data_IF_523731958645
#
_entry.id   IF_523731958645
#
_cell.length_a   1.000
_cell.length_b   1.000
_cell.length_c   1.000
_cell.angle_alpha   90.00
_cell.angle_beta   90.00
_cell.angle_gamma   90.00
#
_symmetry.space_group_name_H-M   'P 1'
#
loop_
_entity.id
_entity.type
_entity.pdbx_description
1 polymer ?
#
# COMPACT_ATOMS: atom_id res chain seq x y z
N UNK A 1 -20.64 -4.73 -3.56
CA UNK A 1 -20.72 -4.33 -5.33
C UNK A 1 -18.69 -4.49 -4.70
N UNK A 2 -17.94 -5.54 -5.65
CA UNK A 2 -17.06 -5.44 -5.58
C UNK A 2 -16.07 -4.74 -6.30
N UNK A 3 -15.21 -3.47 -6.01
CA UNK A 3 -14.65 -2.25 -6.34
C UNK A 3 -13.59 -2.87 -7.33
N UNK A 4 -13.85 -2.83 -8.51
CA UNK A 4 -12.93 -2.75 -9.57
C UNK A 4 -13.14 -4.17 -10.18
N UNK A 5 -14.18 -5.25 -9.54
CA UNK A 5 -14.53 -6.62 -10.45
C UNK A 5 -13.41 -7.71 -9.54
N UNK A 6 -14.03 -9.09 -9.45
CA UNK A 6 -13.35 -10.22 -8.77
C UNK A 6 -13.06 -10.14 -7.15
N UNK A 7 -12.51 -10.85 -6.96
CA UNK A 7 -11.99 -11.24 -5.24
C UNK A 7 -10.91 -11.04 -5.38
N UNK A 8 -10.35 -9.50 -4.28
CA UNK A 8 -9.34 -9.09 -3.38
C UNK A 8 -8.74 -9.69 -2.26
N UNK A 9 -7.69 -10.12 -2.32
CA UNK A 9 -6.76 -10.92 -1.16
C UNK A 9 -6.31 -9.47 -0.61
N UNK A 10 -6.24 -9.18 0.98
CA UNK A 10 -5.58 -8.17 1.75
C UNK A 10 -4.54 -8.46 2.07
N UNK A 11 -3.59 -8.06 1.59
CA UNK A 11 -2.26 -7.80 1.99
C UNK A 11 -1.63 -7.47 3.04
N UNK A 12 -1.96 -5.62 3.00
CA UNK A 12 -1.96 -4.92 3.87
C UNK A 12 -3.12 -4.48 4.43
N UNK A 13 -3.12 -3.62 5.01
CA UNK A 13 -3.82 -2.70 6.48
C UNK A 13 -2.91 -2.29 7.52
N UNK A 14 -3.05 -0.63 7.27
CA UNK A 14 -2.46 0.39 8.05
C UNK A 14 -3.50 1.07 8.63
N UNK A 15 -3.31 1.23 9.91
CA UNK A 15 -4.69 2.56 10.47
C UNK A 15 -3.16 3.35 11.32
N UNK A 16 -1.87 2.82 11.52
CA UNK A 16 -0.72 3.70 12.65
C UNK A 16 0.39 3.42 12.01
N UNK A 17 1.13 4.51 12.42
CA UNK A 17 2.60 4.21 12.32
C UNK A 17 3.15 4.93 13.47
N UNK A 18 4.26 4.50 13.95
CA UNK A 18 5.85 3.71 13.31
C UNK A 18 5.17 2.35 12.98
N UNK A 19 6.03 1.89 11.65
CA UNK A 19 6.13 0.70 12.14
C UNK A 19 7.71 -0.33 11.68
N UNK A 20 7.89 -1.21 12.26
CA UNK A 20 9.32 -2.11 12.02
C UNK A 20 9.53 -2.50 10.73
N UNK A 21 10.60 -2.81 10.04
CA UNK A 21 10.75 -3.07 8.95
C UNK A 21 10.24 -4.94 8.66
N UNK A 22 10.46 -5.24 9.71
CA UNK A 22 10.16 -6.74 9.97
C UNK A 22 8.58 -6.90 10.20
N UNK A 23 7.65 -5.95 10.81
CA UNK A 23 6.52 -5.97 11.02
C UNK A 23 5.64 -5.65 9.53
N UNK A 24 6.31 -4.81 8.54
CA UNK A 24 6.03 -4.54 7.13
C UNK A 24 5.87 -5.85 6.30
N UNK A 25 6.87 -6.80 6.50
CA UNK A 25 6.65 -7.89 5.83
C UNK A 25 5.68 -8.97 6.55
N UNK A 26 5.64 -8.94 7.90
CA UNK A 26 4.52 -9.71 8.68
C UNK A 26 4.05 -9.66 10.13
N UNK A 27 2.82 -9.19 10.02
CA UNK A 27 2.06 -8.95 11.20
C UNK A 27 0.75 -9.34 11.73
N UNK A 28 0.48 -9.93 12.52
CA UNK A 28 -1.13 -10.09 12.45
C UNK A 28 -1.57 -11.21 11.47
N UNK A 29 -0.39 -11.64 10.89
CA UNK A 29 -1.03 -12.61 9.58
C UNK A 29 -1.87 -14.02 9.83
N UNK A 30 -1.48 -14.47 11.15
CA UNK A 30 -2.48 -15.33 11.71
C UNK A 30 -3.68 -15.03 12.30
N UNK A 31 -3.76 -13.43 12.80
CA UNK A 31 -5.12 -13.05 12.90
C UNK A 31 -5.41 -12.35 11.73
N UNK A 32 -6.21 -12.35 10.65
CA UNK A 32 -6.34 -11.50 10.21
C UNK A 32 -7.64 -10.87 11.00
N UNK A 33 -7.92 -9.46 9.85
CA UNK A 33 -8.85 -8.65 10.58
C UNK A 33 -10.50 -9.17 9.92
N UNK A 34 -11.63 -9.55 10.69
CA UNK A 34 -12.79 -9.82 9.99
C UNK A 34 -13.45 -8.67 8.85
N UNK A 35 -13.14 -7.18 9.53
CA UNK A 35 -13.13 -6.07 8.55
C UNK A 35 -12.20 -5.45 8.52
N UNK A 36 -11.66 -4.98 6.98
CA UNK A 36 -10.56 -4.50 6.85
C UNK A 36 -10.45 -3.28 7.69
N UNK A 37 -11.80 -2.81 7.76
CA UNK A 37 -11.72 -1.17 8.49
C UNK A 37 -11.49 -1.42 9.77
N UNK A 38 -11.73 -2.29 10.39
CA UNK A 38 -11.68 -2.55 11.96
C UNK A 38 -10.70 -3.14 12.32
N UNK A 39 -9.56 -2.12 12.82
CA UNK A 39 -8.09 -2.93 12.98
C UNK A 39 -7.78 -3.22 14.50
N UNK A 40 -8.65 -2.88 15.63
CA UNK A 40 -8.30 -3.40 16.58
C UNK A 40 -7.81 -3.92 17.32
N UNK A 41 -8.18 -5.39 17.15
CA UNK A 41 -7.47 -6.57 17.53
C UNK A 41 -6.15 -6.84 16.96
N UNK A 42 -6.02 -6.22 15.95
CA UNK A 42 -4.18 -6.20 15.28
C UNK A 42 -3.54 -4.93 15.46
N UNK A 43 -3.94 -3.98 16.62
CA UNK A 43 -3.39 -3.05 16.95
C UNK A 43 -2.69 -2.10 16.17
N UNK A 44 -3.69 -1.92 14.81
CA UNK A 44 -3.97 -0.97 13.84
C UNK A 44 -2.96 -1.60 12.69
N UNK A 45 -2.20 -2.45 12.97
CA UNK A 45 -1.36 -3.11 11.99
C UNK A 45 -1.34 -4.37 11.39
N UNK A 46 -2.07 -4.81 9.88
CA UNK A 46 -2.16 -6.33 9.40
C UNK A 46 -1.11 -5.83 8.30
N UNK A 47 -0.21 -7.30 8.23
CA UNK A 47 0.78 -7.46 7.19
C UNK A 47 0.85 -9.00 6.60
N UNK A 48 0.71 -9.18 5.45
CA UNK A 48 1.23 -11.03 4.83
C UNK A 48 1.85 -10.46 3.41
N UNK A 49 2.97 -9.45 3.47
CA UNK A 49 3.50 -9.05 2.49
C UNK A 49 4.44 -10.30 2.03
N UNK A 50 5.07 -10.82 2.87
CA UNK A 50 6.03 -12.01 2.64
C UNK A 50 5.68 -13.12 1.78
N UNK A 51 4.08 -12.83 1.96
CA UNK A 51 2.78 -14.50 1.10
C UNK A 51 2.53 -13.79 0.03
N UNK A 52 2.73 -12.94 0.12
CA UNK A 52 1.48 -12.05 -1.17
C UNK A 52 2.22 -12.56 -2.72
N UNK A 53 3.55 -12.87 -2.84
CA UNK A 53 3.99 -13.54 -4.21
C UNK A 53 3.74 -14.90 -4.37
N UNK A 54 3.03 -15.53 -3.46
CA UNK A 54 2.38 -16.92 -3.38
C UNK A 54 1.01 -16.75 -3.63
N UNK A 55 0.52 -15.95 -3.34
CA UNK A 55 -0.66 -15.84 -3.36
C UNK A 55 -1.46 -14.91 -5.12
N UNK A 56 -0.94 -14.31 -5.26
CA UNK A 56 -0.78 -13.42 -7.09
C UNK A 56 -1.09 -14.46 -7.67
N UNK A 57 -2.06 -14.39 -8.66
CA UNK A 57 -2.83 -15.23 -9.60
C UNK A 57 -1.65 -15.55 -10.92
N UNK A 58 -1.20 -14.71 -10.59
CA UNK A 58 0.28 -14.71 -12.13
C UNK A 58 1.79 -14.40 -11.92
N UNK A 59 2.77 -15.25 -12.18
CA UNK A 59 4.07 -14.60 -12.04
C UNK A 59 4.55 -13.02 -12.60
N UNK A 60 3.56 -13.17 -13.64
CA UNK A 60 3.20 -11.47 -14.38
C UNK A 60 1.61 -11.51 -14.66
N UNK A 61 1.68 -10.10 -15.23
CA UNK A 61 -0.18 -9.62 -15.26
C UNK A 61 -0.94 -10.00 -14.49
N UNK A 62 -0.72 -9.41 -13.27
CA UNK A 62 -1.04 -9.43 -11.66
C UNK A 62 -2.23 -8.04 -11.32
N UNK A 63 -3.21 -8.35 -11.06
CA UNK A 63 -3.83 -6.69 -10.45
C UNK A 63 -3.30 -6.42 -8.89
N UNK A 64 -2.82 -5.72 -8.55
CA UNK A 64 -3.04 -5.00 -6.97
C UNK A 64 -3.99 -3.48 -7.03
N UNK A 65 -4.02 -3.50 -5.44
CA UNK A 65 -4.99 -2.24 -5.44
C UNK A 65 -4.62 -1.66 -4.16
N UNK A 66 -4.55 -0.44 -4.36
CA UNK A 66 -4.42 0.24 -2.63
C UNK A 66 -5.31 1.40 -2.44
N UNK A 67 -6.20 1.35 -1.27
CA UNK A 67 -6.81 2.09 -1.13
C UNK A 67 -6.90 3.17 0.29
N UNK A 68 -7.15 4.57 0.44
CA UNK A 68 -6.80 5.07 1.96
C UNK A 68 -8.13 6.01 1.83
N UNK A 69 -7.88 6.28 2.96
CA UNK A 69 -9.01 6.37 4.29
C UNK A 69 -10.07 5.71 4.16
N UNK A 70 -11.10 5.86 3.00
CA UNK A 70 -11.94 4.88 2.83
C UNK A 70 -11.66 3.68 2.42
N UNK A 71 -12.41 2.46 1.78
CA UNK A 71 -12.40 1.77 1.16
C UNK A 71 -13.00 2.24 -0.21
N UNK A 72 -12.08 2.39 -1.92
CA UNK A 72 -12.27 2.50 -2.72
C UNK A 72 -12.03 4.40 -2.88
N UNK A 73 -11.16 4.95 -2.25
CA UNK A 73 -11.05 5.85 -2.06
C UNK A 73 -9.78 6.53 -2.22
N UNK A 74 -9.07 7.55 -2.60
CA UNK A 74 -7.43 8.18 -2.62
C UNK A 74 -6.73 7.14 -2.93
N UNK A 75 -7.37 5.72 -3.67
CA UNK A 75 -6.47 5.06 -4.19
C UNK A 75 -6.72 4.39 -5.87
N UNK A 76 -6.44 3.07 -6.12
CA UNK A 76 -6.95 3.12 -7.58
C UNK A 76 -6.52 1.27 -7.67
N UNK A 77 -6.69 1.00 -8.59
CA UNK A 77 -6.45 -0.29 -8.89
C UNK A 77 -5.54 -0.56 -10.35
N UNK A 78 -4.64 -1.64 -10.12
CA UNK A 78 -3.74 -1.22 -11.27
C UNK A 78 -3.21 -3.23 -11.93
N UNK A 79 -3.02 -2.86 -12.91
CA UNK A 79 -2.02 -4.44 -13.35
C UNK A 79 -0.33 -4.03 -13.18
N UNK A 80 0.21 -4.52 -13.09
CA UNK A 80 1.74 -5.02 -12.78
C UNK A 80 1.98 -6.05 -14.63
N UNK A 81 2.58 -5.29 -15.21
CA UNK A 81 3.08 -6.09 -16.80
C UNK A 81 4.26 -6.78 -16.69
N UNK A 82 4.96 -6.77 -16.36
CA UNK A 82 6.13 -7.38 -15.27
C UNK A 82 5.98 -8.89 -14.20
N UNK A 83 7.32 -9.53 -13.85
CA UNK A 83 7.04 -10.14 -12.79
C UNK A 83 7.43 -9.34 -11.75
N UNK A 84 7.24 -8.26 -11.41
CA UNK A 84 7.66 -7.98 -10.03
C UNK A 84 7.05 -8.44 -8.65
N UNK A 85 7.78 -8.28 -7.48
CA UNK A 85 7.55 -9.01 -6.58
C UNK A 85 7.28 -7.89 -5.11
N UNK A 86 6.04 -8.54 -4.75
CA UNK A 86 5.73 -7.91 -3.28
C UNK A 86 6.46 -7.05 -2.35
N UNK A 87 7.80 -8.07 -2.17
CA UNK A 87 8.84 -7.50 -1.33
C UNK A 87 10.46 -7.12 -2.27
N UNK A 88 10.08 -6.74 -3.60
CA UNK A 88 10.46 -6.21 -4.09
C UNK A 88 11.81 -4.74 -3.84
N UNK A 89 12.85 -4.44 -3.62
CA UNK A 89 13.43 -3.92 -3.33
C UNK A 89 13.86 -2.60 -4.26
N UNK A 90 13.24 -2.64 -5.26
CA UNK A 90 13.78 -2.03 -6.66
C UNK A 90 12.47 -1.17 -6.56
N UNK A 91 13.38 0.20 -6.73
CA UNK A 91 11.95 1.28 -7.32
C UNK A 91 11.75 1.72 -8.93
N UNK A 92 12.38 0.24 -9.27
CA UNK A 92 11.83 0.23 -10.79
C UNK A 92 10.81 -0.29 -11.42
N UNK A 93 9.93 -0.59 -10.39
CA UNK A 93 8.69 -1.78 -10.65
C UNK A 93 7.63 -0.56 -11.28
N UNK A 94 7.85 -0.28 -12.99
CA UNK A 94 6.86 0.97 -13.27
C UNK A 94 6.16 0.46 -14.31
N UNK A 95 6.22 -0.45 -14.89
CA UNK A 95 5.63 -1.06 -16.19
C UNK A 95 4.54 -1.60 -15.71
N UNK A 96 3.45 -0.60 -15.37
CA UNK A 96 2.36 -0.70 -14.77
C UNK A 96 0.82 -0.18 -15.59
N UNK A 97 0.07 -0.82 -15.93
CA UNK A 97 -1.45 -0.23 -16.59
C UNK A 97 -2.21 0.23 -15.29
N UNK A 98 -2.88 1.25 -15.51
CA UNK A 98 -3.95 2.03 -14.67
C UNK A 98 -5.28 1.33 -15.06
N UNK A 99 -6.18 0.60 -14.35
CA UNK A 99 -7.31 0.20 -14.41
C UNK A 99 -8.70 1.03 -14.10
N UNK A 100 -8.68 1.61 -12.87
CA UNK A 100 -8.83 2.84 -12.33
C UNK A 100 -8.55 3.76 -10.96
N UNK A 101 -8.57 5.25 -11.19
CA UNK A 101 -8.34 5.78 -10.28
C UNK A 101 -9.76 5.90 -9.20
N UNK A 102 -9.84 6.01 -7.72
CA UNK A 102 -10.58 6.31 -6.60
C UNK A 102 -10.39 7.72 -6.27
N UNK A 103 -11.24 8.49 -7.16
CA UNK A 103 -11.74 9.65 -6.84
C UNK A 103 -10.91 10.86 -7.58
N UNK A 104 -10.78 12.17 -8.15
CA UNK A 104 -9.98 12.88 -8.68
C UNK A 104 -8.25 13.35 -8.83
N UNK A 105 -7.38 12.91 -8.70
CA UNK A 105 -6.33 12.99 -8.18
C UNK A 105 -4.88 12.92 -9.48
N UNK A 106 -4.15 13.24 -9.39
CA UNK A 106 -2.80 12.97 -10.46
C UNK A 106 -1.91 12.71 -9.67
N UNK A 107 -0.64 11.69 -10.27
CA UNK A 107 0.39 10.88 -9.94
C UNK A 107 1.36 12.21 -9.66
N UNK A 108 2.05 12.19 -8.73
CA UNK A 108 2.85 13.47 -8.29
C UNK A 108 4.14 13.07 -7.60
N UNK A 109 5.14 13.58 -7.43
CA UNK A 109 6.72 13.09 -6.11
C UNK A 109 6.28 13.39 -4.83
N UNK A 110 5.17 14.23 -4.54
CA UNK A 110 4.05 14.75 -3.41
C UNK A 110 2.95 14.05 -3.20
N UNK A 111 2.46 12.56 -3.82
CA UNK A 111 1.42 12.02 -3.99
C UNK A 111 1.83 10.35 -4.49
N UNK A 112 0.94 9.80 -5.16
CA UNK A 112 0.90 8.39 -5.70
C UNK A 112 1.60 8.34 -6.81
N UNK A 113 3.16 7.85 -7.05
CA UNK A 113 3.08 7.99 -8.25
C UNK A 113 2.87 5.99 -8.92
N UNK A 114 2.99 6.41 -10.41
CA UNK A 114 2.59 5.20 -11.05
C UNK A 114 3.88 4.21 -11.33
N UNK A 115 4.20 2.89 -9.45
CA UNK A 115 4.94 2.45 -9.68
C UNK A 115 4.23 1.05 -9.01
N UNK A 116 4.42 -0.41 -8.72
CA UNK A 116 4.22 -1.24 -8.08
C UNK A 116 4.65 -1.10 -6.45
N UNK A 117 4.02 -1.24 -5.29
CA UNK A 117 4.84 -0.94 -4.41
C UNK A 117 6.10 -1.74 -4.18
N UNK A 118 7.11 -0.75 -3.95
CA UNK A 118 8.38 -1.66 -3.15
C UNK A 118 8.76 -1.45 -1.55
N UNK A 119 9.73 -2.73 -1.61
CA UNK A 119 9.89 -2.44 0.42
C UNK A 119 11.58 -2.01 0.43
N UNK A 120 11.73 -0.91 1.31
CA UNK A 120 13.08 -0.86 1.40
C UNK A 120 12.95 -0.85 3.17
N UNK A 121 13.88 -1.67 3.63
CA UNK A 121 13.79 -2.02 5.35
C UNK A 121 14.66 -0.72 6.12
N UNK A 122 15.62 0.06 4.74
CA UNK A 122 15.99 1.22 5.49
C UNK A 122 15.35 2.36 5.34
N UNK A 123 14.25 2.43 5.07
CA UNK A 123 13.52 4.03 4.42
C UNK A 123 12.94 4.52 5.55
N UNK A 124 11.97 5.86 5.54
CA UNK A 124 10.96 6.28 5.95
C UNK A 124 9.42 5.31 5.66
N UNK A 125 9.85 5.51 4.16
CA UNK A 125 8.47 4.90 3.73
C UNK A 125 8.71 3.33 3.59
N UNK A 126 8.31 2.51 4.54
CA UNK A 126 8.62 0.69 4.38
C UNK A 126 8.37 0.00 3.17
N UNK A 127 7.35 0.71 3.13
CA UNK A 127 6.37 0.35 1.62
C UNK A 127 5.74 1.42 0.46
N UNK A 128 6.28 1.84 0.07
CA UNK A 128 6.15 3.04 -1.00
C UNK A 128 6.21 2.61 -2.58
N UNK A 129 5.36 3.83 -3.01
CA UNK A 129 5.64 3.88 -4.49
C UNK A 129 6.22 5.12 -5.05
N UNK A 130 6.93 5.86 -3.85
CA UNK A 130 7.40 6.66 -4.32
C UNK A 130 8.93 6.26 -5.13
N UNK A 131 10.02 7.08 -5.53
CA UNK A 131 11.01 7.35 -6.52
C UNK A 131 11.95 7.14 -4.95
N UNK A 132 11.62 7.93 -4.14
CA UNK A 132 12.50 7.62 -2.90
C UNK A 132 12.00 7.15 -1.31
N UNK A 133 12.48 5.89 -1.08
CA UNK A 133 11.80 6.06 0.54
C UNK A 133 11.88 7.33 1.70
N UNK A 134 12.73 7.75 1.63
CA UNK A 134 13.38 8.56 2.31
C UNK A 134 13.50 10.38 1.99
N UNK A 135 13.28 10.85 1.21
CA UNK A 135 12.76 11.94 0.31
C UNK A 135 11.48 12.19 -0.29
N UNK A 136 10.87 13.24 -0.21
CA UNK A 136 9.49 13.27 -0.74
C UNK A 136 8.64 11.55 -0.46
N UNK A 137 8.99 10.98 0.53
CA UNK A 137 8.07 9.51 0.71
C UNK A 137 7.15 9.85 0.66
N UNK A 138 5.92 10.54 -0.05
CA UNK A 138 4.45 10.32 -0.33
C UNK A 138 4.20 8.95 -1.30
N UNK A 139 2.51 8.85 -0.75
CA UNK A 139 2.21 7.77 -1.41
C UNK A 139 2.78 6.20 -0.32
N UNK A 140 3.07 6.62 0.31
CA UNK A 140 3.78 5.27 1.33
C UNK A 140 2.51 4.73 2.24
N UNK A 141 2.09 3.57 1.65
CA UNK A 141 1.68 2.01 2.47
C UNK A 141 2.22 2.13 3.99
N UNK A 142 3.08 2.08 4.22
CA UNK A 142 3.43 1.45 5.76
C UNK A 142 5.17 2.88 5.56
N UNK A 143 5.05 2.94 7.19
CA UNK A 143 5.72 4.33 7.43
C UNK A 143 6.63 3.58 8.47
N UNK A 144 7.67 3.75 9.06
CA UNK A 144 8.57 3.43 9.73
C UNK A 144 8.81 5.05 10.82
N UNK A 145 8.24 5.80 10.67
CA UNK A 145 7.97 7.29 10.83
C UNK A 145 7.01 7.66 11.34
N UNK A 146 6.42 8.28 12.10
CA UNK A 146 4.80 9.03 12.31
C UNK A 146 4.25 10.47 11.25
N UNK A 147 5.02 10.65 10.15
CA UNK A 147 4.72 11.46 9.66
C UNK A 147 3.87 12.58 9.64
N UNK A 148 2.63 12.30 9.74
CA UNK A 148 0.91 12.95 10.14
C UNK A 148 0.61 13.00 11.77
N UNK A 149 1.25 12.53 12.66
CA UNK A 149 1.50 12.08 13.74
C UNK A 149 1.06 10.99 14.15
N UNK A 150 1.03 10.63 15.54
CA UNK A 150 1.04 9.58 16.49
C UNK A 150 -0.71 8.89 16.00
N UNK A 151 -0.51 7.81 15.59
CA UNK A 151 -2.43 7.23 15.24
C UNK A 151 -2.98 7.66 13.73
N UNK A 152 -1.56 7.58 12.78
CA UNK A 152 -1.93 8.00 11.55
C UNK A 152 -0.62 7.21 10.60
N UNK A 153 -1.16 6.31 9.50
CA UNK A 153 -0.33 5.61 8.49
C UNK A 153 0.61 6.48 7.73
N UNK A 154 1.07 6.03 6.98
CA UNK A 154 2.05 7.06 5.81
C UNK A 154 1.90 8.13 5.22
N UNK A 155 2.34 9.01 4.95
CA UNK A 155 2.11 10.24 4.01
C UNK A 155 1.63 9.81 2.83
N UNK A 156 0.45 9.98 2.39
CA UNK A 156 -0.10 9.65 0.88
C UNK A 156 -0.22 10.77 -0.09
N UNK A 157 -1.04 11.60 -0.59
CA UNK A 157 -1.21 12.62 -1.39
C UNK A 157 -1.36 13.78 -1.11
N UNK A 158 -0.28 14.48 -0.54
CA UNK A 158 -0.26 16.13 -0.61
C UNK A 158 -1.13 16.91 -1.28
N UNK A 159 -0.27 16.47 -2.73
CA UNK A 159 -0.66 17.41 -4.03
C UNK A 159 -2.39 17.09 -4.41
N UNK A 160 -3.14 16.26 -3.47
CA UNK A 160 -4.91 16.27 -3.91
C UNK A 160 -5.25 16.33 -2.69
N UNK A 161 -4.66 17.27 -1.36
CA UNK A 161 -5.39 17.58 -0.60
C UNK A 161 -5.97 15.97 1.12
N UNK A 162 -4.81 14.78 0.58
CA UNK A 162 -5.27 13.65 0.88
C UNK A 162 -3.74 13.49 1.74
N UNK A 163 -3.14 14.41 2.39
CA UNK A 163 -1.83 14.28 3.14
C UNK A 163 -1.49 12.76 4.30
N UNK A 164 -3.25 13.37 4.92
CA UNK A 164 -2.71 12.22 6.13
C UNK A 164 -4.21 11.16 6.16
N UNK A 165 -4.12 10.18 5.84
CA UNK A 165 -5.28 9.75 5.48
C UNK A 165 -5.58 8.48 6.86
N UNK A 166 -6.51 8.56 7.47
CA UNK A 166 -6.68 7.35 8.70
C UNK A 166 -6.01 6.31 8.21
N UNK A 167 -6.22 5.50 7.52
CA UNK A 167 -5.81 4.17 7.01
C UNK A 167 -5.69 4.13 5.36
N UNK A 168 -4.65 2.87 5.36
CA UNK A 168 -4.34 2.82 4.18
C UNK A 168 -4.42 1.01 3.92
N UNK A 169 -4.77 0.99 2.48
CA UNK A 169 -4.78 -1.04 2.58
C UNK A 169 -4.28 -1.01 1.39
N UNK A 170 -3.52 -2.20 1.18
CA UNK A 170 -3.31 -3.07 -0.04
C UNK A 170 -3.46 -4.12 -0.57
N UNK A 171 -4.22 -4.52 -1.31
CA UNK A 171 -4.67 -5.78 -2.04
C UNK A 171 -4.01 -6.19 -3.03
N UNK A 172 -4.01 -7.58 -3.43
CA UNK A 172 -3.67 -7.92 -4.68
C UNK A 172 -4.71 -9.39 -4.96
N UNK A 173 -4.57 -9.36 -6.74
CA UNK A 173 -5.73 -10.33 -7.11
C UNK A 173 -4.64 -11.57 -8.49
#
# INVERSE_FOLDING_TARGET
MVRAGGGWTLIVANGVAPWTAAEALSVNATNPPSDPTVLTSQGGKYSILSWADSIKRSSSGFDFRFDADSLGSWGGAYTANSAYSFVSSSNGNTNISQITKFGSWSYADNGVELRMPWYDSGGLGLLTTSNSSSSMWWGSLIASNPHCGTGAPGPWMENAGMSCPSKIWYWAR
#
